data_IF_980982451444
#
_entry.id   IF_980982451444
#
_cell.length_a   1.000
_cell.length_b   1.000
_cell.length_c   1.000
_cell.angle_alpha   90.00
_cell.angle_beta   90.00
_cell.angle_gamma   90.00
#
_symmetry.space_group_name_H-M   'P 1'
#
loop_
_entity.id
_entity.type
_entity.pdbx_description
1 polymer ?
#
# COMPACT_ATOMS: atom_id res chain seq x y z
N UNK A 1 -28.48 -0.08 19.53
CA UNK A 1 -27.78 -0.56 18.22
C UNK A 1 -26.47 -1.43 18.77
N UNK A 2 -26.45 -2.88 18.76
CA UNK A 2 -25.45 -3.65 19.84
C UNK A 2 -24.43 -3.39 19.49
N UNK A 3 -23.55 -3.12 18.44
CA UNK A 3 -22.12 -2.53 18.52
C UNK A 3 -21.47 -1.63 19.44
N UNK A 4 -22.71 -0.76 19.58
CA UNK A 4 -21.96 0.52 20.48
C UNK A 4 -21.92 0.26 22.14
N UNK A 5 -22.41 -0.37 22.26
CA UNK A 5 -22.11 -0.99 23.66
C UNK A 5 -21.06 -1.96 24.19
N UNK A 6 -20.53 -2.10 23.44
CA UNK A 6 -19.20 -3.51 23.78
C UNK A 6 -17.99 -2.85 23.24
N UNK A 7 -17.92 -1.52 22.72
CA UNK A 7 -16.55 -0.83 22.83
C UNK A 7 -15.47 -1.36 21.30
N UNK A 8 -16.39 -2.21 20.62
CA UNK A 8 -15.39 -2.94 19.51
C UNK A 8 -14.76 -1.68 18.38
N UNK A 9 -14.78 -0.81 18.48
CA UNK A 9 -14.89 0.15 17.27
C UNK A 9 -12.97 0.24 17.20
N UNK A 10 -12.32 -0.98 17.10
CA UNK A 10 -11.03 -0.51 17.11
C UNK A 10 -11.24 0.68 15.78
N UNK A 11 -9.91 1.57 16.90
CA UNK A 11 -9.31 2.64 15.93
C UNK A 11 -7.96 2.47 14.92
N UNK A 12 -8.70 1.92 13.87
CA UNK A 12 -7.22 1.40 12.86
C UNK A 12 -6.66 2.66 11.97
N UNK A 13 -5.59 2.91 12.17
CA UNK A 13 -4.70 3.54 11.17
C UNK A 13 -4.66 2.74 9.58
N UNK A 14 -4.58 3.29 8.77
CA UNK A 14 -4.92 3.01 7.34
C UNK A 14 -4.23 3.41 6.63
N UNK A 15 -3.52 3.29 5.51
CA UNK A 15 -2.63 3.62 4.18
C UNK A 15 -3.68 3.26 2.99
N UNK A 16 -3.52 4.07 1.58
CA UNK A 16 -3.88 3.42 0.53
C UNK A 16 -3.11 3.56 -0.62
N UNK A 17 -2.98 2.14 -1.01
CA UNK A 17 -1.59 1.93 -1.63
C UNK A 17 -2.25 1.92 -3.17
N UNK A 18 -1.89 2.87 -4.16
CA UNK A 18 -2.15 2.56 -5.58
C UNK A 18 -1.32 2.04 -6.59
N UNK A 19 -2.09 1.57 -7.38
CA UNK A 19 -1.14 0.53 -8.36
C UNK A 19 -1.65 0.57 -9.90
N UNK A 20 -1.14 0.94 -10.75
CA UNK A 20 -1.91 1.00 -11.99
C UNK A 20 -1.01 0.25 -12.94
N UNK A 21 -1.21 -0.35 -13.97
CA UNK A 21 -0.79 -1.15 -14.72
C UNK A 21 -1.61 -0.59 -16.21
N UNK A 22 -0.58 -0.05 -17.42
CA UNK A 22 -1.15 -0.13 -18.63
C UNK A 22 -2.27 1.03 -18.70
N UNK A 23 -2.55 2.14 -17.18
CA UNK A 23 -3.18 3.33 -17.68
C UNK A 23 -2.94 4.69 -17.13
N UNK A 24 -2.77 5.28 -18.15
CA UNK A 24 -2.62 6.66 -17.57
C UNK A 24 -3.47 7.93 -17.46
N UNK A 25 -4.93 7.49 -17.46
CA UNK A 25 -5.80 8.67 -18.22
C UNK A 25 -6.71 8.34 -16.49
N UNK A 26 -6.43 7.70 -15.85
CA UNK A 26 -6.77 7.94 -14.44
C UNK A 26 -5.49 8.36 -13.63
N UNK A 27 -5.89 9.95 -12.71
CA UNK A 27 -5.34 10.53 -11.71
C UNK A 27 -5.35 9.79 -10.59
N UNK A 28 -3.87 9.45 -10.42
CA UNK A 28 -3.69 8.59 -8.85
C UNK A 28 -4.30 9.39 -7.85
N UNK A 29 -4.01 10.48 -7.38
CA UNK A 29 -4.32 11.68 -6.71
C UNK A 29 -6.06 11.13 -6.40
N UNK A 30 -7.11 11.65 -7.26
CA UNK A 30 -8.46 11.48 -7.62
C UNK A 30 -8.62 10.16 -6.85
N UNK A 31 -7.90 8.46 -7.03
CA UNK A 31 -8.50 7.80 -6.57
C UNK A 31 -8.18 7.34 -5.15
N UNK A 32 -7.38 7.81 -4.79
CA UNK A 32 -6.73 7.91 -3.39
C UNK A 32 -7.98 8.45 -2.16
N UNK A 33 -8.07 9.87 -2.90
CA UNK A 33 -8.35 10.71 -1.65
C UNK A 33 -10.24 10.21 -2.25
N UNK A 34 -10.93 9.48 -3.03
CA UNK A 34 -12.10 8.78 -2.97
C UNK A 34 -12.09 7.80 -2.22
N UNK A 35 -11.57 6.85 -2.18
CA UNK A 35 -11.02 5.71 -0.94
C UNK A 35 -10.83 6.02 0.51
N UNK A 36 -10.23 7.46 0.45
CA UNK A 36 -9.99 7.67 1.89
C UNK A 36 -11.28 8.35 2.58
N UNK A 37 -12.22 8.96 1.25
CA UNK A 37 -13.21 9.42 1.93
C UNK A 37 -14.04 8.81 1.88
N UNK A 38 -14.51 7.23 1.34
CA UNK A 38 -15.22 6.12 1.40
C UNK A 38 -14.99 5.52 2.96
N UNK A 39 -13.78 5.70 3.69
CA UNK A 39 -13.61 5.27 5.26
C UNK A 39 -14.02 6.06 5.93
N UNK A 40 -15.41 5.56 6.74
CA UNK A 40 -15.83 6.39 7.59
C UNK A 40 -15.19 6.43 8.41
N UNK A 41 -15.33 7.95 9.56
CA UNK A 41 -14.57 8.00 11.25
C UNK A 41 -14.92 7.03 11.96
N UNK A 42 -13.91 6.96 12.96
CA UNK A 42 -13.03 7.38 13.57
C UNK A 42 -12.03 7.03 13.33
N UNK A 43 -11.71 5.92 11.66
CA UNK A 43 -10.32 5.77 11.33
C UNK A 43 -9.69 6.86 10.71
N UNK A 44 -8.30 6.86 10.75
CA UNK A 44 -7.31 7.85 10.96
C UNK A 44 -5.92 7.07 9.43
N UNK A 45 -5.92 8.29 8.43
CA UNK A 45 -5.27 8.05 7.31
C UNK A 45 -3.57 8.33 8.00
N UNK A 46 -2.96 7.05 8.37
CA UNK A 46 -1.68 6.92 8.61
C UNK A 46 -0.69 6.80 7.55
N UNK A 47 0.35 7.54 7.19
CA UNK A 47 1.08 7.33 5.38
C UNK A 47 2.79 6.43 6.00
N UNK A 48 2.71 6.51 7.04
CA UNK A 48 4.42 5.79 7.84
C UNK A 48 3.81 4.53 7.88
N UNK A 49 3.29 4.18 8.62
CA UNK A 49 3.05 2.61 9.12
C UNK A 49 1.39 2.27 9.61
N UNK A 50 0.51 2.39 8.65
CA UNK A 50 -0.53 1.99 9.06
C UNK A 50 -1.23 0.78 8.98
N UNK A 51 -1.68 0.43 10.05
CA UNK A 51 -2.43 -1.29 10.52
C UNK A 51 -3.05 -1.95 9.63
N UNK A 52 -3.64 -1.17 8.64
CA UNK A 52 -4.42 -2.09 7.49
C UNK A 52 -3.66 -1.01 6.60
N UNK A 53 -3.82 -1.73 4.80
CA UNK A 53 -3.32 -1.36 3.88
C UNK A 53 -4.33 -1.15 3.11
N UNK A 54 -5.36 -0.50 2.38
CA UNK A 54 -6.48 -0.38 1.19
C UNK A 54 -5.64 -0.45 -0.06
N UNK A 55 -5.29 -2.01 -0.95
CA UNK A 55 -4.36 -1.69 -2.50
C UNK A 55 -6.07 -1.33 -3.23
N UNK A 56 -5.61 -0.76 -3.80
CA UNK A 56 -6.30 -0.10 -5.37
C UNK A 56 -5.41 -0.70 -6.43
N UNK A 57 -5.38 -1.65 -7.34
CA UNK A 57 -5.13 -2.32 -8.50
C UNK A 57 -5.67 -1.98 -9.97
N UNK A 58 -5.31 -0.73 -10.63
CA UNK A 58 -6.12 -0.80 -11.83
C UNK A 58 -5.79 -1.34 -12.98
N UNK A 59 -5.89 -2.12 -13.67
CA UNK A 59 -5.21 -2.69 -15.06
C UNK A 59 -6.43 -3.12 -16.11
N UNK A 60 -5.86 -2.24 -17.11
CA UNK A 60 -7.16 -2.00 -17.96
C UNK A 60 -8.54 -0.91 -17.89
N UNK A 61 -9.44 -1.88 -18.35
CA UNK A 61 -10.65 -1.41 -17.66
C UNK A 61 -11.09 -2.25 -16.33
N UNK A 62 -10.48 -2.95 -15.75
CA UNK A 62 -10.76 -4.12 -14.12
C UNK A 62 -9.87 -2.58 -13.19
N UNK A 63 -11.03 -2.79 -12.39
CA UNK A 63 -10.30 -2.50 -10.22
C UNK A 63 -10.83 -3.41 -9.43
N UNK A 64 -9.34 -3.58 -8.79
CA UNK A 64 -9.32 -4.45 -8.27
C UNK A 64 -8.80 -3.61 -6.58
N UNK A 65 -9.86 -4.31 -5.92
CA UNK A 65 -9.88 -3.31 -3.90
C UNK A 65 -9.73 -4.77 -3.08
N UNK A 66 -8.00 -4.74 -2.37
CA UNK A 66 -7.70 -5.48 -1.06
C UNK A 66 -7.88 -4.48 -0.21
N UNK A 67 -8.47 -4.78 0.90
CA UNK A 67 -7.68 -4.34 2.46
C UNK A 67 -7.06 -5.64 3.03
N UNK A 68 -5.31 -5.48 3.64
CA UNK A 68 -4.86 -6.30 3.99
C UNK A 68 -4.20 -5.57 5.34
N UNK A 69 -4.05 -7.10 6.58
CA UNK A 69 -3.40 -6.75 7.66
C UNK A 69 -1.99 -6.52 7.44
N UNK A 70 -0.80 -5.52 8.16
CA UNK A 70 0.24 -6.11 8.11
C UNK A 70 1.05 -5.95 7.03
N UNK A 71 0.80 -5.34 6.28
CA UNK A 71 0.92 -5.18 4.78
C UNK A 71 2.81 -4.95 4.61
N UNK A 72 3.83 -3.98 5.82
CA UNK A 72 4.83 -3.96 5.90
C UNK A 72 5.82 -4.83 6.36
N UNK A 73 4.92 -5.65 7.35
CA UNK A 73 5.29 -6.72 7.98
C UNK A 73 5.64 -7.96 6.81
N UNK A 74 4.90 -7.94 6.24
CA UNK A 74 4.57 -9.55 5.26
C UNK A 74 5.70 -8.96 3.92
N UNK A 75 5.99 -7.90 3.99
CA UNK A 75 6.99 -7.54 3.34
C UNK A 75 6.47 -7.55 1.47
N UNK A 76 5.07 -6.84 1.14
CA UNK A 76 4.53 -6.83 0.08
C UNK A 76 4.11 -7.87 -0.44
N UNK A 77 3.82 -9.47 0.48
CA UNK A 77 4.09 -10.83 -0.06
C UNK A 77 5.14 -11.45 -0.58
N UNK A 78 6.54 -10.51 -0.75
CA UNK A 78 7.69 -10.92 -1.57
C UNK A 78 8.03 -12.36 -0.24
N UNK A 79 8.00 -13.20 -0.68
CA UNK A 79 8.15 -15.00 0.03
C UNK A 79 9.53 -14.93 0.05
N UNK A 80 10.48 -14.11 -0.62
CA UNK A 80 11.76 -14.50 -0.56
C UNK A 80 12.48 -13.56 0.67
N UNK A 81 11.78 -12.35 0.53
CA UNK A 81 11.81 -11.20 1.70
C UNK A 81 11.34 -12.15 3.10
N UNK A 82 10.53 -12.88 3.15
CA UNK A 82 10.24 -13.34 4.00
C UNK A 82 10.96 -14.66 4.57
N UNK A 83 11.43 -15.44 4.05
CA UNK A 83 12.27 -16.55 4.06
C UNK A 83 13.52 -16.06 4.34
N UNK A 84 14.07 -14.59 4.31
CA UNK A 84 15.15 -14.33 4.06
C UNK A 84 15.98 -14.56 6.10
N UNK A 85 16.80 -14.81 6.60
CA UNK A 85 17.45 -14.36 7.94
C UNK A 85 16.93 -13.06 7.88
N UNK A 86 17.21 -12.78 9.32
CA UNK A 86 16.65 -11.14 9.85
C UNK A 86 17.49 -10.28 9.69
N UNK A 87 19.05 -10.52 9.24
CA UNK A 87 20.13 -9.35 8.77
C UNK A 87 19.64 -9.55 7.67
N UNK A 88 19.29 -9.91 6.70
CA UNK A 88 18.62 -9.58 5.07
C UNK A 88 17.39 -8.97 4.71
N UNK A 89 16.81 -9.05 5.74
CA UNK A 89 15.11 -8.15 5.71
C UNK A 89 15.38 -7.03 5.72
N UNK A 90 16.41 -6.43 6.95
CA UNK A 90 16.61 -4.77 7.20
C UNK A 90 17.16 -4.33 5.75
N UNK A 91 18.26 -5.24 4.86
CA UNK A 91 19.47 -5.04 3.75
C UNK A 91 18.51 -5.06 2.49
N UNK A 92 17.04 -5.70 2.83
CA UNK A 92 16.22 -6.41 1.57
C UNK A 92 15.68 -5.20 1.00
N UNK A 93 15.28 -3.94 2.20
CA UNK A 93 14.49 -2.51 1.70
C UNK A 93 15.44 -1.83 1.04
N UNK A 94 16.95 -1.78 1.42
CA UNK A 94 17.87 -0.73 0.84
C UNK A 94 18.15 -1.33 -0.37
N UNK A 95 18.23 -3.04 -0.80
CA UNK A 95 18.08 -2.78 -2.30
C UNK A 95 17.27 -3.02 -2.87
N UNK A 96 16.37 -3.11 -2.90
CA UNK A 96 14.81 -2.23 -3.83
C UNK A 96 14.66 -1.12 -3.79
N UNK A 97 15.29 -0.12 -2.91
CA UNK A 97 15.68 1.07 -2.93
C UNK A 97 16.60 1.63 -4.29
N UNK A 98 17.66 1.00 -3.86
CA UNK A 98 18.92 1.12 -4.39
C UNK A 98 18.36 0.57 -5.91
N UNK A 99 18.21 -0.32 -6.54
CA UNK A 99 17.62 -1.25 -7.56
C UNK A 99 16.30 -0.10 -7.99
N UNK A 100 15.41 0.12 -7.50
CA UNK A 100 14.38 1.41 -7.57
C UNK A 100 14.80 2.22 -8.40
N UNK A 101 16.18 3.03 -7.89
CA UNK A 101 16.65 4.18 -7.72
C UNK A 101 17.65 4.07 -9.25
N UNK A 102 18.42 3.44 -9.50
CA UNK A 102 19.45 2.57 -10.51
C UNK A 102 18.40 2.49 -11.50
N UNK A 103 16.83 1.95 -11.42
CA UNK A 103 16.26 1.36 -12.33
C UNK A 103 15.30 2.94 -12.88
N UNK A 104 15.20 3.91 -12.16
CA UNK A 104 15.01 5.12 -11.93
C UNK A 104 16.13 6.25 -13.25
N UNK A 105 16.97 5.91 -12.69
CA UNK A 105 18.18 6.61 -13.38
C UNK A 105 18.62 6.23 -14.39
N UNK A 106 18.35 4.51 -15.09
CA UNK A 106 18.19 4.11 -16.42
C UNK A 106 17.05 4.61 -17.10
N UNK A 107 16.35 4.58 -16.91
CA UNK A 107 14.82 5.36 -17.67
C UNK A 107 14.71 6.53 -17.47
N UNK A 108 15.40 7.43 -17.04
CA UNK A 108 15.89 8.51 -17.25
C UNK A 108 16.57 9.61 -18.27
N UNK A 109 16.74 8.38 -18.61
CA UNK A 109 18.34 8.93 -19.97
C UNK A 109 17.53 8.49 -21.54
N UNK A 110 16.62 8.34 -21.59
CA UNK A 110 16.00 8.29 -23.29
C UNK A 110 14.67 8.50 -23.25
N UNK A 111 15.13 10.29 -23.26
CA UNK A 111 14.62 11.15 -23.80
C UNK A 111 14.32 10.49 -25.16
#
# INVERSE_FOLDING_TARGET
NYASLLGYFNLCSFGVFYEARSNTRINRMKIINAVSKSVPQPHKVDLNSPNRIIIVQIEKIICMVGVIERYTVLAKFNLKQLTSPPQKQLMGQLELDSAAVSCWLSRGSHC
#
